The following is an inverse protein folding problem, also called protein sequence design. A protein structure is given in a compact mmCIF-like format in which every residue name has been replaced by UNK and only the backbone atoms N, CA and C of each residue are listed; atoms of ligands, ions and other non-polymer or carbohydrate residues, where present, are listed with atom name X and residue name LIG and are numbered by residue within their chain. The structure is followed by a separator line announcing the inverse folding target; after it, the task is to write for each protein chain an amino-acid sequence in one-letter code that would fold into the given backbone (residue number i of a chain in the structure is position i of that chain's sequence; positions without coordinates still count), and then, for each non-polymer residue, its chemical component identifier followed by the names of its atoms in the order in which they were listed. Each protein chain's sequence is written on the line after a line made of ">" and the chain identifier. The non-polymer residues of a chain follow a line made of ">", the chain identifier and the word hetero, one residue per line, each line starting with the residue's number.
data_IF_891555110977
#
_entry.id   IF_891555110977
#
_cell.length_a   1.000
_cell.length_b   1.000
_cell.length_c   1.000
_cell.angle_alpha   90.00
_cell.angle_beta   90.00
_cell.angle_gamma   90.00
#
_symmetry.space_group_name_H-M   'P 1'
#
loop_
_entity.id
_entity.type
_entity.pdbx_description
1 polymer ?
#
# COMPACT_ATOMS: atom_id res chain seq x y z
N UNK A 1 20.46 -16.38 1.16
CA UNK A 1 20.39 -15.08 1.65
C UNK A 1 20.85 -14.62 3.55
N UNK A 2 22.19 -14.20 3.75
CA UNK A 2 22.57 -13.89 4.90
C UNK A 2 21.46 -12.98 5.90
N UNK A 3 21.84 -12.93 7.16
CA UNK A 3 20.98 -11.90 8.16
C UNK A 3 21.13 -10.19 7.29
N UNK A 4 22.61 -10.67 7.46
CA UNK A 4 22.93 -8.76 6.84
C UNK A 4 22.23 -8.16 5.81
N UNK A 5 22.27 -9.23 4.80
CA UNK A 5 21.29 -8.79 3.38
C UNK A 5 20.02 -8.37 3.35
N UNK A 6 19.22 -9.29 4.76
CA UNK A 6 17.59 -9.24 4.98
C UNK A 6 17.63 -7.68 5.90
N UNK A 7 18.53 -7.39 6.63
CA UNK A 7 18.08 -6.28 7.21
C UNK A 7 18.28 -5.19 6.46
N UNK A 8 19.45 -5.55 5.66
CA UNK A 8 19.76 -4.45 4.69
C UNK A 8 18.24 -3.89 3.67
N UNK A 9 17.66 -4.88 3.17
CA UNK A 9 16.66 -5.19 2.53
C UNK A 9 15.31 -4.47 3.19
N UNK A 10 15.39 -5.17 4.15
CA UNK A 10 14.05 -4.52 5.25
C UNK A 10 14.01 -2.92 5.37
N UNK A 11 15.41 -1.85 5.51
CA UNK A 11 15.57 -0.99 6.08
C UNK A 11 15.24 0.05 4.90
N UNK A 12 15.92 -0.60 3.80
CA UNK A 12 15.73 -0.03 2.23
C UNK A 12 14.11 -0.13 1.79
N UNK A 13 13.56 -0.82 1.87
CA UNK A 13 11.79 -1.46 1.36
C UNK A 13 10.95 -0.46 2.35
N UNK A 14 11.34 -0.16 3.87
CA UNK A 14 10.57 0.88 4.36
C UNK A 14 11.45 2.32 3.92
N UNK A 15 12.56 2.11 3.90
CA UNK A 15 12.77 3.45 3.30
C UNK A 15 12.52 3.97 1.99
N UNK A 16 11.82 3.29 0.98
CA UNK A 16 10.91 3.43 -0.27
C UNK A 16 9.98 3.76 0.53
N UNK A 17 9.00 2.79 1.16
CA UNK A 17 7.65 3.09 1.60
C UNK A 17 7.11 4.36 2.70
N UNK A 18 7.97 4.57 2.92
CA UNK A 18 8.07 5.90 4.06
C UNK A 18 7.95 7.41 3.00
N UNK A 19 8.34 7.34 1.96
CA UNK A 19 8.09 8.52 1.12
C UNK A 19 6.94 9.19 1.06
N UNK A 20 6.81 10.34 1.69
CA UNK A 20 5.22 10.70 1.69
C UNK A 20 5.23 11.70 0.16
N UNK A 21 4.93 10.63 -0.55
CA UNK A 21 4.60 11.29 -1.97
C UNK A 21 3.50 12.76 -1.77
N UNK A 22 2.24 12.60 -1.27
CA UNK A 22 1.50 13.11 -1.22
C UNK A 22 1.73 15.08 -0.48
N UNK A 23 2.59 14.97 0.77
CA UNK A 23 3.29 15.67 1.02
C UNK A 23 4.17 16.66 0.02
N UNK A 24 4.94 15.74 -0.18
CA UNK A 24 5.93 16.16 -1.96
C UNK A 24 5.01 16.81 -2.76
N UNK A 25 4.42 16.54 -3.59
CA UNK A 25 3.90 17.14 -4.43
C UNK A 25 3.12 18.45 -4.18
N UNK A 26 1.95 17.95 -3.25
CA UNK A 26 1.28 18.79 -2.87
C UNK A 26 2.18 20.56 -2.50
N UNK A 27 3.16 20.00 -1.74
CA UNK A 27 4.10 21.17 -1.84
C UNK A 27 4.89 21.92 -2.97
N UNK A 28 5.12 20.84 -4.15
CA UNK A 28 5.40 21.18 -4.95
C UNK A 28 4.70 22.04 -6.12
N UNK A 29 3.53 21.91 -6.10
CA UNK A 29 2.47 22.38 -6.45
C UNK A 29 1.64 23.22 -6.01
N UNK A 30 2.24 23.62 -5.00
CA UNK A 30 1.21 25.31 -4.31
C UNK A 30 0.43 24.91 -3.71
N UNK A 31 0.40 23.70 -3.34
CA UNK A 31 -1.32 23.00 -2.96
C UNK A 31 -1.37 23.34 -1.26
N UNK A 32 0.00 23.95 -0.68
CA UNK A 32 -0.22 23.76 1.04
C UNK A 32 0.13 22.13 1.65
N UNK A 33 -0.40 22.46 2.78
CA UNK A 33 -0.12 21.08 3.44
C UNK A 33 -1.49 20.16 3.52
N UNK A 34 -1.32 19.37 2.91
CA UNK A 34 -2.21 18.04 2.63
C UNK A 34 -3.25 17.90 4.29
N UNK A 35 -2.29 17.91 5.48
CA UNK A 35 -2.92 17.86 6.34
C UNK A 35 -3.70 18.26 7.28
N UNK A 36 -3.77 19.43 6.75
CA UNK A 36 -4.75 20.66 7.01
C UNK A 36 -6.44 20.65 6.42
N UNK A 37 -6.20 19.31 4.86
CA UNK A 37 -7.14 19.84 4.74
C UNK A 37 -8.19 18.07 4.24
N UNK A 38 -9.84 18.17 4.37
CA UNK A 38 -10.16 17.61 4.33
C UNK A 38 -9.91 16.14 5.24
N UNK A 39 -9.56 15.11 5.08
CA UNK A 39 -9.32 13.81 6.93
C UNK A 39 -8.15 14.14 7.20
N UNK A 40 -7.21 15.14 6.57
CA UNK A 40 -5.84 14.95 6.83
C UNK A 40 -4.69 13.82 6.58
N UNK A 41 -5.38 12.90 6.02
CA UNK A 41 -4.99 11.86 5.24
C UNK A 41 -3.43 12.39 4.20
N UNK A 42 -2.33 11.43 4.10
CA UNK A 42 -1.31 12.16 3.37
C UNK A 42 -1.56 10.62 2.42
N UNK A 43 -2.59 10.95 1.66
CA UNK A 43 -2.92 9.97 0.30
C UNK A 43 -3.66 10.72 -0.92
N UNK A 44 -3.46 10.13 -2.30
CA UNK A 44 -3.65 10.50 -3.31
C UNK A 44 -5.66 11.16 -3.13
N UNK A 45 -6.11 10.14 -2.34
CA UNK A 45 -7.70 10.59 -2.39
C UNK A 45 -8.24 11.83 -1.49
N UNK A 46 -7.12 12.13 -0.48
CA UNK A 46 -7.30 13.77 0.24
C UNK A 46 -6.51 14.97 -0.82
N UNK A 47 -5.57 14.55 -1.20
CA UNK A 47 -4.78 15.33 -2.32
C UNK A 47 -6.18 15.97 -3.59
N UNK A 48 -6.84 14.96 -3.90
CA UNK A 48 -8.57 14.87 -4.82
C UNK A 48 -9.22 16.34 -3.83
N UNK A 49 -9.13 15.77 -3.27
CA UNK A 49 -9.79 16.67 -2.20
C UNK A 49 -9.58 18.40 -2.40
N UNK A 50 -8.11 18.87 -2.69
CA UNK A 50 -7.65 20.13 -3.30
C UNK A 50 -8.34 20.72 -4.76
N UNK A 51 -9.30 19.69 -5.89
CA UNK A 51 -9.43 20.05 -6.80
C UNK A 51 -8.43 19.85 -7.74
N UNK A 52 -7.40 19.39 -7.15
CA UNK A 52 -6.40 18.86 -8.22
C UNK A 52 -5.94 17.52 -8.50
N UNK A 53 -6.91 17.23 -9.94
CA UNK A 53 -7.05 15.90 -9.88
C UNK A 53 -5.87 15.07 -10.53
N UNK A 54 -4.81 16.20 -11.54
CA UNK A 54 -3.32 15.89 -11.92
C UNK A 54 -2.45 15.24 -10.71
N UNK A 55 -2.11 16.42 -9.82
CA UNK A 55 -1.42 15.99 -8.50
C UNK A 55 -1.95 14.80 -7.73
N UNK A 56 -3.12 14.56 -8.03
CA UNK A 56 -4.09 13.52 -6.65
C UNK A 56 -3.50 12.05 -7.90
N UNK A 57 -3.66 12.32 -8.99
CA UNK A 57 -3.23 10.82 -10.29
C UNK A 57 -1.37 10.90 -9.95
N UNK A 58 -0.51 11.85 -10.01
CA UNK A 58 0.66 11.52 -9.59
C UNK A 58 0.98 10.78 -8.27
N UNK A 59 0.51 11.06 -7.46
CA UNK A 59 0.51 10.55 -5.98
C UNK A 59 0.20 9.54 -5.91
N UNK A 60 -0.91 8.85 -6.28
CA UNK A 60 -1.40 7.41 -6.99
C UNK A 60 -0.48 6.56 -7.35
N UNK A 61 -0.16 7.52 -8.52
CA UNK A 61 0.59 6.49 -9.47
C UNK A 61 2.13 6.03 -8.35
N UNK A 62 2.97 7.18 -7.40
CA UNK A 62 4.25 6.63 -6.91
C UNK A 62 3.63 6.30 -6.01
N UNK A 63 2.61 5.95 -5.00
CA UNK A 63 2.34 5.55 -4.11
C UNK A 63 2.09 4.04 -4.29
N UNK A 64 1.37 3.75 -5.44
CA UNK A 64 1.82 2.69 -5.54
C UNK A 64 3.17 1.27 -6.77
N UNK A 65 4.04 2.79 -6.87
CA UNK A 65 5.03 2.22 -7.92
C UNK A 65 5.86 2.11 -6.22
N UNK A 66 5.66 2.44 -5.60
CA UNK A 66 6.74 2.20 -4.04
C UNK A 66 6.15 1.03 -3.23
N UNK A 67 5.40 0.20 -3.57
CA UNK A 67 4.75 -0.76 -3.03
C UNK A 67 5.21 -2.02 -4.11
N UNK A 68 5.13 -1.52 -5.53
CA UNK A 68 5.69 -2.59 -6.78
C UNK A 68 7.48 -2.82 -6.74
N UNK A 69 7.95 -1.21 -6.21
CA UNK A 69 9.65 -1.55 -6.92
C UNK A 69 10.34 -2.46 -6.03
N UNK A 70 10.02 -3.00 -4.26
CA UNK A 70 10.70 -4.07 -3.91
C UNK A 70 10.25 -5.54 -4.09
N UNK A 71 9.47 -5.98 -5.29
CA UNK A 71 9.27 -7.02 -6.02
C UNK A 71 10.13 -6.80 -6.87
N UNK A 72 10.50 -6.02 -7.60
CA UNK A 72 10.89 -5.58 -8.68
C UNK A 72 12.77 -5.45 -8.73
N UNK A 73 13.05 -4.91 -7.62
CA UNK A 73 14.63 -5.05 -6.90
C UNK A 73 14.43 -6.52 -6.52
N UNK A 74 13.82 -7.06 -5.98
CA UNK A 74 13.97 -8.89 -5.17
C UNK A 74 13.59 -9.86 -6.75
N UNK A 75 13.67 -9.33 -7.93
CA UNK A 75 13.37 -9.74 -8.92
C UNK A 75 14.50 -10.26 -9.50
N UNK A 76 15.04 -8.54 -9.88
CA UNK A 76 16.84 -8.15 -10.82
C UNK A 76 17.80 -8.97 -9.88
N UNK A 77 17.56 -8.81 -8.33
CA UNK A 77 19.07 -9.49 -7.82
C UNK A 77 18.82 -10.25 -6.82
N UNK A 78 17.69 -11.09 -6.73
CA UNK A 78 17.91 -11.98 -5.09
C UNK A 78 16.41 -13.22 -6.04
N UNK A 79 16.44 -13.53 -7.02
CA UNK A 79 15.85 -14.38 -8.09
C UNK A 79 15.51 -15.79 -7.06
N UNK A 80 16.01 -16.39 -6.15
CA UNK A 80 16.17 -17.75 -5.49
C UNK A 80 15.39 -17.70 -4.24
N UNK A 81 14.87 -16.43 -3.87
CA UNK A 81 14.12 -16.46 -2.80
C UNK A 81 12.92 -16.92 -2.96
N UNK A 82 12.35 -17.23 -1.85
CA UNK A 82 10.85 -17.87 -1.54
C UNK A 82 10.14 -16.86 -1.63
N UNK A 83 9.07 -17.30 -1.84
CA UNK A 83 7.67 -16.69 -2.46
C UNK A 83 7.56 -15.77 -0.76
N UNK A 84 7.28 -16.85 0.15
CA UNK A 84 7.28 -16.21 1.69
C UNK A 84 8.10 -15.12 1.92
N UNK A 85 9.65 -15.57 1.77
CA UNK A 85 10.24 -14.77 2.26
C UNK A 85 10.15 -13.18 1.37
N UNK A 86 9.70 -13.08 -0.32
CA UNK A 86 9.28 -12.14 -1.07
C UNK A 86 8.18 -11.41 -0.12
N UNK A 87 7.26 -11.49 -0.01
CA UNK A 87 5.95 -11.26 0.66
C UNK A 87 6.42 -10.92 1.91
N UNK A 88 7.60 -11.49 2.89
CA UNK A 88 7.80 -10.93 4.30
C UNK A 88 8.66 -9.55 3.98
N UNK A 89 9.56 -9.74 3.15
CA UNK A 89 10.61 -7.95 2.97
C UNK A 89 10.03 -7.18 1.87
N UNK A 90 8.98 -7.25 1.25
CA UNK A 90 8.34 -6.53 0.45
C UNK A 90 7.10 -5.53 1.48
N UNK A 91 6.34 -6.60 2.38
CA UNK A 91 5.29 -5.43 2.91
C UNK A 91 5.85 -4.18 4.07
N UNK A 92 7.88 -4.40 4.12
CA UNK A 92 7.91 -3.46 4.83
C UNK A 92 7.73 -1.80 3.72
N UNK A 93 7.43 -1.52 2.70
CA UNK A 93 6.70 -0.53 1.78
C UNK A 93 5.69 -0.31 2.57
N UNK A 94 4.98 -0.92 2.48
CA UNK A 94 3.51 -0.48 3.36
C UNK A 94 3.94 -0.47 4.66
N UNK A 95 4.25 -1.25 5.70
CA UNK A 95 4.93 -0.19 6.81
C UNK A 95 5.09 0.81 6.68
N UNK A 96 6.49 1.00 6.24
CA UNK A 96 6.57 2.25 5.61
C UNK A 96 5.56 3.47 5.01
N UNK A 97 4.86 3.05 4.26
CA UNK A 97 3.56 3.85 4.37
C UNK A 97 3.28 4.74 5.63
N UNK A 98 2.48 3.44 5.93
CA UNK A 98 1.69 3.83 7.27
C UNK A 98 2.25 4.64 8.54
N UNK A 99 3.29 3.82 8.79
CA UNK A 99 4.17 4.39 9.99
C UNK A 99 5.74 5.25 9.51
N UNK A 100 5.31 6.17 8.64
CA UNK A 100 7.01 6.65 7.86
C UNK A 100 7.67 7.48 9.35
N UNK A 101 8.64 7.37 9.49
CA UNK A 101 9.51 7.64 10.85
C UNK A 101 9.55 9.59 10.91
N UNK A 102 10.02 10.12 9.74
CA UNK A 102 9.35 11.09 9.37
C UNK A 102 8.39 12.06 9.68
N UNK A 103 7.21 11.26 9.78
CA UNK A 103 5.93 11.71 10.17
C UNK A 103 5.30 11.34 11.35
N UNK A 104 6.25 10.96 12.45
CA UNK A 104 5.92 10.70 13.66
C UNK A 104 4.54 9.50 13.46
N UNK A 105 5.67 8.71 12.78
CA UNK A 105 4.81 7.63 12.66
C UNK A 105 3.20 7.49 12.09
N UNK A 106 2.69 8.94 11.72
CA UNK A 106 1.53 9.21 11.20
C UNK A 106 1.06 9.24 9.44
N UNK A 107 1.12 8.56 8.70
CA UNK A 107 1.36 8.30 7.39
C UNK A 107 0.13 8.15 6.64
N UNK A 108 -0.35 7.33 5.66
CA UNK A 108 -1.50 7.26 5.00
C UNK A 108 -2.10 5.46 5.58
N UNK A 109 -2.93 5.36 4.35
CA UNK A 109 -3.72 4.18 4.51
C UNK A 109 -3.13 2.81 4.05
N UNK A 110 -2.32 2.96 2.87
CA UNK A 110 -1.46 1.79 2.20
C UNK A 110 -2.26 1.18 0.84
N UNK A 111 -3.65 1.63 1.04
CA UNK A 111 -4.32 0.83 -0.48
C UNK A 111 -3.14 1.22 -1.31
N UNK A 112 -2.97 2.00 -1.55
CA UNK A 112 -2.48 2.46 -3.24
C UNK A 112 -0.89 1.94 -3.07
N UNK A 113 -0.58 1.42 -1.69
CA UNK A 113 0.89 1.33 -1.33
C UNK A 113 0.50 -0.70 -1.68
N UNK A 114 -0.20 -0.95 -1.32
CA UNK A 114 -0.91 -2.39 -0.93
C UNK A 114 -1.10 -3.13 -2.59
N UNK A 115 -1.83 -2.08 -3.47
CA UNK A 115 -2.30 -2.09 -5.05
C UNK A 115 -0.71 -2.55 -5.53
N UNK A 116 0.34 -1.39 -5.41
CA UNK A 116 1.41 -1.95 -5.52
C UNK A 116 2.10 -3.27 -5.39
N UNK A 117 2.09 -3.63 -4.34
CA UNK A 117 2.47 -4.83 -3.61
C UNK A 117 1.78 -5.88 -4.11
N UNK A 118 0.55 -6.10 -4.66
CA UNK A 118 0.10 -6.71 -5.08
C UNK A 118 0.40 -7.08 -6.71
N UNK A 119 0.72 -5.95 -7.44
CA UNK A 119 1.38 -5.73 -8.64
C UNK A 119 2.49 -6.74 -8.50
N UNK A 120 3.22 -6.58 -7.44
CA UNK A 120 4.42 -7.29 -7.99
C UNK A 120 4.40 -8.74 -7.02
N UNK A 121 3.24 -9.31 -6.57
CA UNK A 121 3.08 -10.35 -6.70
C UNK A 121 2.26 -11.25 -7.27
N UNK A 122 1.49 -11.06 -7.64
CA UNK A 122 0.91 -11.40 -8.97
C UNK A 122 -0.29 -10.32 -9.27
N UNK A 123 0.29 -10.17 -10.59
CA UNK A 123 -0.78 -9.01 -11.39
C UNK A 123 -2.14 -9.64 -11.60
N UNK A 124 -2.33 -10.87 -11.65
CA UNK A 124 -4.15 -11.08 -11.54
C UNK A 124 -4.78 -10.48 -10.14
N UNK A 125 -4.43 -10.58 -9.31
CA UNK A 125 -4.24 -10.66 -7.93
C UNK A 125 -4.86 -9.15 -7.41
N UNK A 126 -4.27 -8.70 -8.33
CA UNK A 126 -4.02 -6.81 -8.25
C UNK A 126 -5.04 -6.28 -9.28
N UNK A 127 -5.43 -7.29 -10.20
CA UNK A 127 -6.34 -6.72 -11.20
C UNK A 127 -7.93 -7.03 -10.29
N UNK A 128 -7.94 -8.19 -9.60
CA UNK A 128 -9.16 -8.60 -9.48
C UNK A 128 -9.68 -8.22 -7.93
N UNK A 129 -8.26 -7.15 -6.76
CA UNK A 129 -8.65 -6.37 -6.14
C UNK A 129 -9.21 -5.23 -6.56
N UNK A 130 -8.66 -4.47 -7.77
CA UNK A 130 -8.86 -3.54 -8.15
C UNK A 130 -10.58 -3.74 -8.67
N UNK A 131 -11.10 -4.62 -8.86
CA UNK A 131 -12.08 -4.59 -9.71
C UNK A 131 -13.34 -4.75 -8.68
N UNK A 132 -12.84 -5.13 -7.50
CA UNK A 132 -13.91 -5.90 -6.18
C UNK A 132 -13.65 -4.57 -5.81
N UNK A 133 -12.82 -4.18 -5.60
CA UNK A 133 -12.82 -2.68 -5.22
C UNK A 133 -13.69 -1.54 -5.94
N UNK A 134 -13.79 -0.95 -7.36
CA UNK A 134 -13.79 -0.59 -7.80
C UNK A 134 -15.65 -0.92 -7.41
N UNK A 135 -16.40 -1.79 -8.49
CA UNK A 135 -17.54 -2.62 -7.84
C UNK A 135 -18.16 -1.99 -6.66
N UNK A 136 -17.49 -2.71 -5.21
CA UNK A 136 -17.98 -2.14 -4.15
C UNK A 136 -18.13 -0.77 -3.65
N UNK A 137 -17.17 0.08 -4.15
CA UNK A 137 -17.01 1.48 -4.19
C UNK A 137 -18.19 2.37 -4.91
N UNK A 138 -18.51 1.52 -6.13
CA UNK A 138 -19.49 2.04 -6.95
C UNK A 138 -20.98 2.23 -6.42
N UNK A 139 -20.96 0.91 -5.76
CA UNK A 139 -22.00 0.62 -5.28
C UNK A 139 -22.45 0.92 -3.93
N UNK A 140 -21.84 0.96 -2.83
CA UNK A 140 -22.10 0.97 -1.46
C UNK A 140 -21.53 2.48 -1.30
N UNK A 141 -20.95 3.34 -2.45
CA UNK A 141 -20.21 5.27 -2.90
C UNK A 141 -19.45 4.96 -1.50
N UNK A 142 -18.93 4.13 -0.61
CA UNK A 142 -17.59 4.02 0.32
C UNK A 142 -16.63 3.70 -0.42
N UNK A 143 -15.68 4.09 -0.58
CA UNK A 143 -14.49 4.05 -0.99
C UNK A 143 -13.34 3.04 -0.12
N UNK A 144 -13.55 3.32 1.27
CA UNK A 144 -12.95 3.01 2.14
C UNK A 144 -13.77 1.26 2.28
N UNK A 145 -15.00 0.75 2.44
CA UNK A 145 -15.58 -0.15 2.26
C UNK A 145 -15.03 -1.03 1.71
N UNK A 146 -15.26 -0.30 -0.12
CA UNK A 146 -14.36 -0.92 -1.08
C UNK A 146 -12.59 -1.71 -0.87
N UNK A 147 -11.88 -1.00 -0.39
CA UNK A 147 -10.72 -1.14 0.32
C UNK A 147 -10.64 -2.22 1.31
N UNK A 148 -11.20 -2.44 2.29
CA UNK A 148 -11.55 -3.37 3.62
C UNK A 148 -11.98 -4.94 2.80
N UNK A 149 -12.99 -5.02 1.60
CA UNK A 149 -13.75 -6.14 0.90
C UNK A 149 -12.59 -6.55 0.11
N UNK A 150 -11.75 -5.36 -0.72
CA UNK A 150 -11.22 -5.72 -1.62
C UNK A 150 -9.23 -6.21 -0.98
N UNK A 151 -9.11 -5.80 0.09
CA UNK A 151 -8.00 -6.59 0.91
C UNK A 151 -8.14 -8.02 0.72
N UNK A 152 -9.01 -8.68 1.22
CA UNK A 152 -9.79 -10.06 1.21
C UNK A 152 -9.16 -11.21 0.23
N UNK A 153 -9.22 -10.55 -1.13
CA UNK A 153 -8.74 -11.32 -2.47
C UNK A 153 -7.52 -12.17 -2.06
N UNK A 154 -6.82 -11.45 -1.99
CA UNK A 154 -5.26 -12.01 -1.76
C UNK A 154 -5.53 -13.63 -0.70
N UNK A 155 -5.96 -13.32 0.84
CA UNK A 155 -5.81 -14.48 1.26
C UNK A 155 -6.78 -15.53 0.96
N UNK A 156 -8.15 -15.04 -0.05
CA UNK A 156 -8.79 -16.18 -0.36
C UNK A 156 -8.20 -16.31 -1.66
N UNK A 157 -7.44 -15.75 -2.19
CA UNK A 157 -6.85 -16.46 -3.26
C UNK A 157 -5.92 -17.97 -3.19
N UNK A 158 -5.25 -16.86 -1.69
CA UNK A 158 -3.69 -17.82 -1.85
C UNK A 158 -4.43 -19.52 -0.75
N UNK A 159 -5.48 -19.00 -0.12
CA UNK A 159 -6.23 -19.84 0.59
C UNK A 159 -6.74 -21.51 0.12
N UNK A 160 -7.48 -20.82 -1.46
CA UNK A 160 -8.12 -21.58 -2.35
C UNK A 160 -7.76 -22.16 -3.20
N UNK A 161 -6.30 -21.96 -3.84
CA UNK A 161 -5.50 -21.71 -5.10
C UNK A 161 -4.07 -22.36 -4.56
N UNK A 162 -3.25 -22.13 -3.44
CA UNK A 162 -1.88 -22.77 -3.01
C UNK A 162 -2.31 -23.42 -1.63
N UNK A 163 -3.13 -23.41 -0.90
CA UNK A 163 -3.59 -24.03 0.32
C UNK A 163 -2.40 -23.76 1.20
N UNK A 164 -1.64 -22.69 1.66
CA UNK A 164 -0.55 -22.01 2.18
C UNK A 164 -0.85 -20.92 3.43
N UNK A 165 -1.04 -21.92 4.46
CA UNK A 165 -1.34 -21.52 5.50
C UNK A 165 -0.81 -20.05 5.84
N UNK A 166 0.74 -20.37 5.65
CA UNK A 166 1.59 -19.19 6.34
C UNK A 166 1.25 -17.99 5.70
N UNK A 167 0.86 -17.83 4.25
CA UNK A 167 0.26 -16.21 3.38
C UNK A 167 -0.72 -16.38 3.75
N UNK A 168 -1.53 -17.16 3.78
CA UNK A 168 -3.24 -16.76 4.73
C UNK A 168 -3.12 -15.98 6.06
N UNK A 169 -2.21 -16.28 7.04
CA UNK A 169 -1.96 -15.24 8.59
C UNK A 169 -1.39 -14.56 8.16
N UNK A 170 0.00 -14.25 7.54
CA UNK A 170 0.60 -12.70 6.78
C UNK A 170 -0.73 -12.11 6.34
N UNK A 171 -1.72 -12.47 5.13
CA UNK A 171 -2.61 -11.17 4.49
C UNK A 171 -4.03 -10.80 6.02
N UNK A 172 -4.16 -11.74 6.32
CA UNK A 172 -5.30 -11.56 7.69
C UNK A 172 -4.23 -10.53 8.51
N UNK A 173 -3.14 -10.74 9.16
CA UNK A 173 -2.11 -9.50 9.67
C UNK A 173 -2.16 -8.02 9.01
N UNK A 174 -2.22 -7.98 7.58
CA UNK A 174 -1.92 -6.95 6.79
C UNK A 174 -3.38 -6.51 6.69
N UNK A 175 -4.56 -7.05 6.80
CA UNK A 175 -5.83 -6.17 6.88
C UNK A 175 -5.98 -5.64 7.98
N UNK A 176 -5.74 -6.40 9.04
CA UNK A 176 -5.62 -5.85 10.36
C UNK A 176 -4.76 -4.37 10.87
N UNK A 177 -3.42 -4.31 9.86
CA UNK A 177 -2.77 -3.16 9.90
C UNK A 177 -3.53 -2.26 9.34
N UNK A 178 -3.77 -2.47 7.66
CA UNK A 178 -4.92 -1.64 7.08
C UNK A 178 -5.85 -1.29 7.90
N UNK A 179 -6.77 -2.06 8.19
CA UNK A 179 -7.91 -1.79 9.04
C UNK A 179 -7.58 -0.49 10.66
N UNK A 180 -6.91 -0.82 11.07
CA UNK A 180 -5.79 0.30 12.09
C UNK A 180 -6.01 1.34 11.81
N UNK A 181 -5.36 1.63 10.33
CA UNK A 181 -5.21 3.10 10.02
C UNK A 181 -6.02 3.76 9.33
N UNK A 182 -7.35 3.04 9.38
CA UNK A 182 -8.08 3.88 8.91
C UNK A 182 -9.41 4.27 10.08
N UNK A 183 -9.08 6.01 10.70
CA UNK A 183 -9.89 6.43 11.34
C UNK A 183 -11.21 5.85 11.40
N UNK A 184 -12.15 5.15 11.68
CA UNK A 184 -13.55 5.30 11.86
C UNK A 184 -14.23 6.90 12.10
N UNK A 185 -14.10 7.49 11.12
CA UNK A 185 -14.66 9.13 11.22
C UNK A 185 -16.21 8.84 10.39
N UNK A 186 -17.33 9.13 10.96
CA UNK A 186 -18.64 9.07 10.35
C UNK A 186 -17.84 10.76 9.37
N UNK A 187 -18.21 10.41 8.39
CA UNK A 187 -18.27 11.63 7.16
C UNK A 187 -19.57 12.45 7.74
#
# INVERSE_FOLDING_TARGET
>A
MTLVSSLSLIILFYVIGSLPFALIFTKLFGLGDIRKVGSGNVGATNVLRTGNKFVAFIVLCFDIFKGFLPFLILQMYFQDISLLNKILLCHFAILGHIYPVWLKFKGGKGVATYIGFLFGLNPYIAILFLLVWLVTAFVSKYSSLGSLIGILVAPAYYFFINFNFYILIFFIYLLSLIHISEPTRPY
#
